data_IF_615731674644
#
_entry.id   IF_615731674644
#
_cell.length_a   1.000
_cell.length_b   1.000
_cell.length_c   1.000
_cell.angle_alpha   90.00
_cell.angle_beta   90.00
_cell.angle_gamma   90.00
#
_symmetry.space_group_name_H-M   'P 1'
#
loop_
_entity.id
_entity.type
_entity.pdbx_description
1 polymer ?
#
# COMPACT_ATOMS: atom_id res chain seq x y z
N UNK A 1 -9.00 -8.89 -6.40
CA UNK A 1 -8.53 -8.46 -5.31
C UNK A 1 -9.98 -7.01 -4.95
N UNK A 2 -9.98 -6.37 -5.69
CA UNK A 2 -11.05 -5.56 -5.66
C UNK A 2 -12.03 -5.26 -4.58
N UNK A 3 -12.61 -6.59 -4.74
CA UNK A 3 -13.36 -7.11 -3.47
C UNK A 3 -12.97 -6.87 -2.50
N UNK A 4 -11.86 -7.27 -2.12
CA UNK A 4 -11.24 -6.86 -0.64
C UNK A 4 -11.37 -5.50 -0.21
N UNK A 5 -10.59 -4.98 -1.12
CA UNK A 5 -10.08 -3.39 -1.01
C UNK A 5 -12.20 -2.71 -0.52
N UNK A 6 -12.80 -3.07 -1.05
CA UNK A 6 -14.26 -2.51 -1.30
C UNK A 6 -14.67 -3.24 0.31
N UNK A 7 -14.21 -4.18 0.81
CA UNK A 7 -14.99 -4.76 1.91
C UNK A 7 -14.24 -4.22 3.21
N UNK A 8 -12.87 -3.93 2.94
CA UNK A 8 -11.97 -2.80 4.15
C UNK A 8 -12.50 -1.33 4.26
N UNK A 9 -12.95 -1.19 3.09
CA UNK A 9 -13.22 0.21 3.20
C UNK A 9 -14.35 0.70 3.79
N UNK A 10 -15.54 -0.39 3.39
CA UNK A 10 -16.65 -0.34 4.32
C UNK A 10 -16.53 -0.62 5.54
N UNK A 11 -16.03 -1.61 6.04
CA UNK A 11 -15.76 -1.57 7.49
C UNK A 11 -14.42 -0.43 8.27
N UNK A 12 -13.90 0.07 7.59
CA UNK A 12 -13.48 1.53 8.08
C UNK A 12 -14.20 2.81 8.05
N UNK A 13 -14.74 2.63 7.61
CA UNK A 13 -16.85 3.45 7.86
C UNK A 13 -17.21 3.03 8.43
N UNK A 14 -17.13 1.85 9.15
CA UNK A 14 -18.12 1.27 10.41
C UNK A 14 -17.27 1.69 11.51
N UNK A 15 -15.83 1.48 11.29
CA UNK A 15 -15.28 1.42 12.88
C UNK A 15 -15.19 3.13 13.03
N UNK A 16 -15.50 4.04 11.86
CA UNK A 16 -15.28 5.78 12.14
C UNK A 16 -13.83 5.94 11.95
N UNK A 17 -12.88 4.97 10.96
CA UNK A 17 -11.11 5.09 11.26
C UNK A 17 -11.06 6.39 10.02
N UNK A 18 -9.99 6.93 9.91
CA UNK A 18 -9.77 7.86 8.66
C UNK A 18 -9.47 7.09 7.44
N UNK A 19 -8.40 6.38 7.77
CA UNK A 19 -7.57 5.81 6.78
C UNK A 19 -7.26 3.87 7.14
N UNK A 20 -7.46 3.11 6.42
CA UNK A 20 -7.06 1.64 6.40
C UNK A 20 -6.06 1.28 5.17
N UNK A 21 -4.80 0.69 6.05
CA UNK A 21 -3.69 0.00 5.28
C UNK A 21 -3.84 -1.20 5.11
N UNK A 22 -2.96 -2.39 4.76
CA UNK A 22 -3.18 -3.52 4.64
C UNK A 22 -3.04 -3.99 2.51
N UNK A 23 -3.50 -3.49 1.81
CA UNK A 23 -3.85 -4.01 1.09
C UNK A 23 -2.23 -3.42 0.07
N UNK A 24 -1.50 -4.63 0.70
CA UNK A 24 0.23 -4.31 0.64
C UNK A 24 0.52 -5.41 -0.29
N UNK A 25 1.60 -5.66 -0.53
CA UNK A 25 2.94 -6.76 -0.91
C UNK A 25 4.53 -6.73 -0.50
N UNK A 26 4.91 -7.37 -0.10
CA UNK A 26 6.51 -7.18 0.06
C UNK A 26 7.29 -7.88 -1.50
N UNK A 27 7.28 -7.40 -1.80
CA UNK A 27 8.53 -7.74 -3.51
C UNK A 27 9.73 -8.04 -3.02
N UNK A 28 10.30 -7.54 -2.14
CA UNK A 28 11.69 -7.29 -2.11
C UNK A 28 12.65 -8.56 -2.22
N UNK A 29 11.69 -9.73 -2.44
CA UNK A 29 12.80 -11.11 -2.37
C UNK A 29 12.63 -11.70 -3.77
N UNK A 30 11.85 -10.61 -5.04
CA UNK A 30 11.01 -11.35 -5.88
C UNK A 30 9.28 -11.36 -5.52
N UNK A 31 8.53 -11.58 -6.79
CA UNK A 31 7.15 -11.13 -6.76
C UNK A 31 6.77 -12.44 -7.28
N UNK A 32 5.52 -12.86 -6.27
CA UNK A 32 5.03 -14.05 -6.79
C UNK A 32 3.70 -14.15 -7.81
N UNK A 33 3.54 -15.01 -8.04
CA UNK A 33 1.93 -14.43 -9.19
C UNK A 33 0.57 -13.79 -8.65
N UNK A 34 0.71 -14.49 -6.93
CA UNK A 34 -0.54 -13.84 -6.10
C UNK A 34 -0.07 -11.93 -6.23
N UNK A 35 1.26 -11.80 -5.58
CA UNK A 35 1.64 -10.35 -5.42
C UNK A 35 1.44 -9.77 -6.44
N UNK A 36 2.15 -10.13 -7.87
CA UNK A 36 1.54 -9.47 -9.38
C UNK A 36 0.43 -9.75 -9.65
N UNK A 37 -0.84 -10.10 -8.69
CA UNK A 37 -2.09 -9.62 -8.99
C UNK A 37 -2.78 -8.65 -8.69
N UNK A 38 -2.23 -8.95 -7.05
CA UNK A 38 -2.79 -7.87 -6.36
C UNK A 38 -1.94 -6.66 -6.33
N UNK A 39 -1.11 -6.56 -7.32
CA UNK A 39 -0.39 -5.50 -7.42
C UNK A 39 -1.25 -4.29 -8.83
N UNK A 40 -1.62 -5.53 -9.79
CA UNK A 40 -2.84 -5.30 -11.41
C UNK A 40 -3.69 -5.10 -10.76
N UNK A 41 -4.51 -4.78 -9.42
CA UNK A 41 -5.37 -4.61 -8.97
C UNK A 41 -5.52 -3.41 -8.28
N UNK A 42 -4.38 -2.54 -8.21
CA UNK A 42 -4.45 -1.36 -6.96
C UNK A 42 -4.92 -0.31 -7.67
N UNK A 43 -4.93 -0.47 -9.19
CA UNK A 43 -5.57 0.91 -9.62
C UNK A 43 -6.87 0.80 -9.70
N UNK A 44 -7.65 0.09 -9.79
CA UNK A 44 -8.94 -0.21 -9.81
C UNK A 44 -9.55 -0.24 -8.33
N UNK A 45 -8.54 -0.82 -7.25
CA UNK A 45 -8.95 -1.17 -5.67
C UNK A 45 -8.96 0.28 -5.12
N UNK A 46 -8.02 1.42 -5.54
CA UNK A 46 -7.73 2.46 -4.76
C UNK A 46 -8.82 3.35 -5.60
N UNK A 47 -9.00 3.43 -6.72
CA UNK A 47 -9.75 4.34 -7.61
C UNK A 47 -11.10 4.07 -7.04
N UNK A 48 -11.90 2.90 -6.56
CA UNK A 48 -13.02 2.68 -6.29
C UNK A 48 -13.22 2.35 -5.07
N UNK A 49 -12.12 2.89 -4.16
CA UNK A 49 -12.23 3.07 -2.51
C UNK A 49 -12.26 4.42 -1.75
N UNK A 50 -12.62 5.08 -0.71
CA UNK A 50 -11.98 6.35 -0.41
C UNK A 50 -11.31 6.26 0.47
N UNK A 51 -10.81 5.34 1.22
CA UNK A 51 -10.01 5.59 2.27
C UNK A 51 -8.90 4.01 2.47
N UNK A 52 -8.93 3.44 1.86
CA UNK A 52 -8.39 2.36 1.77
C UNK A 52 -7.05 2.39 0.85
N UNK A 53 -5.81 2.22 1.69
CA UNK A 53 -4.48 3.06 1.59
C UNK A 53 -3.54 1.25 0.88
N UNK A 54 -2.55 1.78 0.29
CA UNK A 54 -1.54 0.49 -0.24
C UNK A 54 -0.13 0.81 -0.54
N UNK A 55 0.33 -0.69 0.07
CA UNK A 55 1.91 0.06 -0.35
C UNK A 55 2.55 -1.60 -1.14
N UNK A 56 3.59 -1.15 -1.85
CA UNK A 56 4.43 -2.24 -1.69
C UNK A 56 5.80 -1.97 -1.97
N UNK A 57 6.87 -3.01 -1.16
CA UNK A 57 8.02 -2.85 -0.70
C UNK A 57 8.57 -3.47 -1.52
N UNK A 58 9.80 -2.72 -2.68
CA UNK A 58 10.15 -3.32 -3.74
C UNK A 58 11.82 -3.31 -3.41
N UNK A 59 12.00 -3.11 -2.25
CA UNK A 59 13.71 -3.36 -2.26
C UNK A 59 13.97 -3.49 -0.66
N UNK A 60 15.05 -3.75 -0.35
CA UNK A 60 15.92 -4.01 1.43
C UNK A 60 17.05 -3.99 0.98
N UNK A 61 17.73 -4.18 2.26
CA UNK A 61 19.38 -3.66 2.52
C UNK A 61 19.88 -4.82 1.91
N UNK A 62 19.36 -6.21 2.32
CA UNK A 62 19.64 -7.79 2.01
C UNK A 62 19.50 -8.09 0.85
N UNK A 63 18.45 -7.92 -0.04
CA UNK A 63 17.85 -8.25 -1.12
C UNK A 63 18.39 -7.60 -2.03
N UNK A 64 18.52 -6.35 -1.93
CA UNK A 64 18.58 -5.59 -3.44
C UNK A 64 17.26 -4.89 -3.47
N UNK A 65 17.00 -4.11 -4.71
CA UNK A 65 16.01 -3.90 -5.70
C UNK A 65 15.59 -4.64 -6.72
N UNK A 66 14.26 -5.03 -6.63
CA UNK A 66 13.33 -5.83 -7.61
C UNK A 66 13.05 -4.75 -8.97
N UNK A 67 13.74 -4.65 -9.52
CA UNK A 67 13.85 -3.77 -11.15
C UNK A 67 12.31 -4.28 -11.41
N UNK A 68 11.41 -5.27 -11.53
CA UNK A 68 10.73 -5.68 -12.22
C UNK A 68 9.39 -4.93 -11.65
N UNK A 69 9.80 -5.26 -10.30
CA UNK A 69 8.57 -4.71 -8.98
C UNK A 69 8.54 -3.24 -9.67
N UNK A 70 9.84 -2.46 -9.69
CA UNK A 70 10.00 -0.57 -10.34
C UNK A 70 9.33 -0.86 -11.08
N UNK A 71 8.90 -1.48 -12.17
CA UNK A 71 9.13 -0.82 -13.59
C UNK A 71 7.19 -1.28 -13.70
N UNK A 72 7.08 -2.33 -12.79
CA UNK A 72 5.63 -2.56 -12.11
C UNK A 72 4.64 -1.17 -11.83
N UNK A 73 5.77 -1.21 -10.73
CA UNK A 73 4.94 0.05 -10.03
C UNK A 73 4.97 1.28 -10.45
N UNK A 74 6.10 1.88 -11.26
CA UNK A 74 5.90 2.62 -12.76
C UNK A 74 4.43 3.36 -13.14
N UNK A 75 4.31 2.01 -13.66
CA UNK A 75 2.57 1.49 -15.05
C UNK A 75 1.52 1.85 -13.94
N UNK A 76 1.56 1.06 -12.56
CA UNK A 76 0.16 0.95 -11.76
C UNK A 76 0.48 2.47 -10.88
N UNK A 77 1.24 3.16 -10.73
CA UNK A 77 1.08 4.78 -10.12
C UNK A 77 0.43 5.62 -11.45
N UNK A 78 1.31 5.30 -12.49
CA UNK A 78 0.77 5.96 -13.85
C UNK A 78 -1.19 5.96 -13.83
N UNK A 79 -1.45 4.57 -13.75
CA UNK A 79 -3.04 4.24 -14.04
C UNK A 79 -3.85 4.06 -13.16
N UNK A 80 -2.78 4.67 -12.06
CA UNK A 80 -4.04 5.49 -10.71
C UNK A 80 -4.49 6.71 -10.45
N UNK A 81 -3.17 7.30 -11.27
CA UNK A 81 -3.09 8.70 -11.44
C UNK A 81 -4.63 8.69 -12.56
N UNK A 82 -4.29 8.30 -13.45
CA UNK A 82 -5.60 8.47 -15.13
C UNK A 82 -6.55 8.03 -14.24
N UNK A 83 -7.20 7.30 -13.54
CA UNK A 83 -7.75 6.91 -13.27
C UNK A 83 -8.85 7.32 -12.28
N UNK A 84 -7.79 8.35 -11.61
CA UNK A 84 -8.23 9.33 -10.02
C UNK A 84 -7.93 10.97 -10.96
N UNK A 85 -7.82 11.05 -11.92
CA UNK A 85 -7.91 12.35 -12.75
C UNK A 85 -9.20 13.78 -12.09
N UNK A 86 -9.96 12.81 -12.40
CA UNK A 86 -11.35 13.75 -11.84
C UNK A 86 -11.04 13.86 -10.59
N UNK A 87 -10.79 13.73 -9.50
CA UNK A 87 -10.39 13.79 -7.87
C UNK A 87 -8.57 14.21 -7.89
N UNK A 88 -8.05 14.92 -8.51
CA UNK A 88 -6.81 15.66 -8.67
C UNK A 88 -6.06 14.47 -8.33
N UNK A 89 -5.87 13.03 -8.81
CA UNK A 89 -5.09 12.17 -8.61
C UNK A 89 -4.93 11.80 -7.29
N UNK A 90 -5.87 11.97 -6.36
CA UNK A 90 -5.82 11.27 -4.96
C UNK A 90 -5.73 10.42 -4.65
N UNK A 91 -5.92 9.41 -5.87
CA UNK A 91 -5.93 7.56 -5.52
C UNK A 91 -4.33 7.40 -5.38
N UNK A 92 -3.39 8.60 -5.64
CA UNK A 92 -1.99 8.22 -5.88
C UNK A 92 -1.60 8.95 -4.41
N UNK A 93 -1.75 9.30 -3.94
CA UNK A 93 -1.49 9.77 -1.69
C UNK A 93 -2.36 8.96 -1.09
N UNK A 94 -3.00 7.42 -1.55
CA UNK A 94 -2.96 6.05 -0.88
C UNK A 94 -2.17 5.42 -0.97
N UNK A 95 -1.28 5.24 -2.00
CA UNK A 95 0.00 4.33 -2.67
C UNK A 95 1.25 4.94 -2.30
N UNK A 96 2.11 3.84 -1.59
CA UNK A 96 3.46 3.75 -1.34
C UNK A 96 4.30 3.17 -1.60
N UNK A 97 5.23 2.94 -2.54
CA UNK A 97 6.47 2.56 -2.75
C UNK A 97 7.19 2.64 -2.14
N UNK A 98 7.70 1.50 -1.00
CA UNK A 98 8.87 1.63 -0.06
C UNK A 98 10.21 1.10 -0.65
N UNK A 99 11.20 1.45 -0.19
CA UNK A 99 12.32 0.20 -0.08
C UNK A 99 13.29 0.68 1.17
N UNK A 100 13.46 -0.84 1.62
CA UNK A 100 13.91 -1.06 2.94
C UNK A 100 13.54 -0.70 4.16
N UNK A 101 11.90 -0.86 4.17
CA UNK A 101 11.03 -0.14 4.99
C UNK A 101 11.79 -0.98 6.42
N UNK A 102 10.64 -0.68 7.42
CA UNK A 102 11.52 -1.10 8.59
C UNK A 102 10.28 -1.72 8.79
N UNK A 103 10.39 -2.80 10.09
CA UNK A 103 9.42 -3.66 10.80
C UNK A 103 8.42 -2.82 11.73
N UNK A 104 8.28 -1.36 12.30
CA UNK A 104 7.99 -0.92 13.05
C UNK A 104 7.52 0.09 12.48
N UNK A 105 7.44 0.60 10.89
CA UNK A 105 7.03 1.63 10.26
C UNK A 105 5.54 1.96 10.37
N UNK A 106 5.36 3.72 11.07
CA UNK A 106 3.78 3.65 11.20
C UNK A 106 3.43 4.59 10.21
N UNK A 107 4.05 4.67 9.15
CA UNK A 107 3.13 5.18 8.03
C UNK A 107 2.03 4.92 7.15
N UNK A 108 1.41 6.05 7.69
CA UNK A 108 -0.19 6.15 7.10
C UNK A 108 -0.94 5.06 5.93
N UNK A 109 -0.03 4.97 4.61
CA UNK A 109 -0.57 3.99 3.61
C UNK A 109 0.47 2.16 4.25
N UNK A 110 1.21 2.56 4.89
CA UNK A 110 2.19 1.45 4.98
C UNK A 110 2.83 1.19 6.36
N UNK A 111 1.97 0.86 7.01
CA UNK A 111 2.42 0.64 8.40
C UNK A 111 2.79 -1.11 8.68
N UNK A 112 3.85 -1.08 9.36
CA UNK A 112 4.20 -2.56 9.14
C UNK A 112 4.36 -2.71 10.60
N UNK A 113 4.04 -4.31 10.88
CA UNK A 113 4.02 -4.70 12.30
C UNK A 113 5.02 -6.00 11.84
N UNK A 114 6.01 -5.63 12.85
CA UNK A 114 7.22 -6.88 12.68
C UNK A 114 7.00 -8.07 13.92
N UNK A 115 7.54 -9.74 13.26
CA UNK A 115 7.37 -10.51 13.81
C UNK A 115 7.26 -10.55 15.71
N UNK A 116 8.22 -9.98 15.80
CA UNK A 116 8.31 -9.69 17.46
C UNK A 116 7.99 -8.75 18.04
N UNK A 117 7.13 -8.11 17.67
CA UNK A 117 5.90 -7.29 18.06
C UNK A 117 4.58 -7.85 18.92
N UNK A 118 4.44 -7.29 20.01
CA UNK A 118 3.22 -7.66 20.72
C UNK A 118 2.05 -8.15 19.73
N UNK A 119 0.80 -8.65 19.75
CA UNK A 119 0.07 -9.22 19.14
C UNK A 119 -1.11 -8.00 18.85
N UNK A 120 -0.98 -6.52 20.06
CA UNK A 120 -1.77 -5.13 19.10
C UNK A 120 -0.54 -4.24 19.60
N UNK A 121 -0.27 -3.34 18.85
CA UNK A 121 0.74 -1.99 18.91
C UNK A 121 -0.25 -0.68 18.33
N UNK A 122 0.47 0.16 18.85
CA UNK A 122 0.00 1.62 18.83
C UNK A 122 1.19 1.98 18.64
N UNK A 123 1.71 2.59 16.74
CA UNK A 123 2.97 3.19 16.62
C UNK A 123 2.47 4.95 16.40
N UNK A 124 3.05 5.86 16.71
CA UNK A 124 2.57 7.21 16.83
C UNK A 124 3.89 7.69 16.04
N UNK A 125 2.87 8.46 14.59
CA UNK A 125 4.08 9.01 13.52
C UNK A 125 3.61 10.10 13.75
N UNK A 126 5.38 10.65 14.31
CA UNK A 126 5.57 12.54 13.93
C UNK A 126 5.29 12.92 12.76
N UNK A 127 4.94 13.54 12.11
CA UNK A 127 5.18 14.45 10.57
C UNK A 127 5.24 16.01 10.67
N UNK A 128 6.32 15.92 10.65
CA UNK A 128 6.71 18.14 10.53
C UNK A 128 7.49 18.19 9.44
N UNK A 129 7.77 19.43 9.09
CA UNK A 129 8.12 20.27 8.40
C UNK A 129 9.53 21.19 8.87
#
# INVERSE_FOLDING_TARGET
YTPFAQAMDRAAHTCGVNFIGGFSALVQKGMTEADRKLINSIPEALATTDIVCGSVNVGSTKAGIDMDAVALMGRTIKDLAERTADKGGFGCAKLVVFCNAVEDNPFMAGAFHGVGEPERVINVGVSGV
#
